data_IF_822751378068
#
_entry.id   IF_822751378068
#
_cell.length_a   1.000
_cell.length_b   1.000
_cell.length_c   1.000
_cell.angle_alpha   90.00
_cell.angle_beta   90.00
_cell.angle_gamma   90.00
#
_symmetry.space_group_name_H-M   'P 1'
#
loop_
_entity.id
_entity.type
_entity.pdbx_description
1 polymer ?
#
# COMPACT_ATOMS: atom_id res chain seq x y z
N UNK A 1 3.04 -23.29 5.48
CA UNK A 1 2.63 -21.84 5.71
C UNK A 1 3.61 -21.74 4.50
N UNK A 2 2.78 -21.20 3.65
CA UNK A 2 3.36 -19.92 2.63
C UNK A 2 4.59 -18.83 3.22
N UNK A 3 5.64 -18.69 2.56
CA UNK A 3 6.67 -17.85 3.25
C UNK A 3 5.66 -16.56 3.07
N UNK A 4 5.54 -15.56 4.32
CA UNK A 4 4.98 -14.56 4.40
C UNK A 4 6.09 -13.67 3.51
N UNK A 5 5.96 -13.32 2.22
CA UNK A 5 6.77 -12.16 0.97
C UNK A 5 7.28 -11.35 2.29
N UNK A 6 8.15 -10.86 2.19
CA UNK A 6 8.38 -9.68 3.13
C UNK A 6 8.15 -8.14 2.69
N UNK A 7 7.58 -7.12 3.55
CA UNK A 7 6.62 -6.11 3.27
C UNK A 7 7.74 -5.66 2.07
N UNK A 8 8.78 -5.51 2.35
CA UNK A 8 10.05 -4.48 1.66
C UNK A 8 9.71 -5.06 0.15
N UNK A 9 9.85 -6.62 0.04
CA UNK A 9 10.14 -7.11 -1.39
C UNK A 9 8.51 -6.62 -1.80
N UNK A 10 7.45 -6.87 -1.36
CA UNK A 10 6.28 -6.89 -1.81
C UNK A 10 6.27 -4.89 -2.72
N UNK A 11 6.59 -4.19 -1.46
CA UNK A 11 6.77 -2.57 -2.08
C UNK A 11 8.00 -2.20 -3.21
N UNK A 12 9.02 -2.58 -2.84
CA UNK A 12 9.95 -2.94 -3.85
C UNK A 12 9.51 -3.87 -5.29
N UNK A 13 8.50 -4.65 -5.27
CA UNK A 13 8.16 -4.70 -6.53
C UNK A 13 7.00 -4.05 -7.15
N UNK A 14 6.07 -3.55 -6.52
CA UNK A 14 5.05 -2.33 -6.37
C UNK A 14 5.63 -0.69 -7.54
N UNK A 15 7.08 -0.51 -6.80
CA UNK A 15 7.80 0.46 -7.29
C UNK A 15 8.30 0.18 -8.37
N UNK A 16 9.24 -1.19 -8.78
CA UNK A 16 9.60 -1.49 -9.86
C UNK A 16 8.49 -1.56 -10.96
N UNK A 17 7.03 -2.08 -10.63
CA UNK A 17 6.26 -2.04 -11.98
C UNK A 17 6.04 -0.88 -12.00
N UNK A 18 5.95 0.35 -10.86
CA UNK A 18 5.41 1.70 -11.64
C UNK A 18 6.89 2.55 -12.32
N UNK A 19 7.89 2.32 -12.01
CA UNK A 19 9.18 2.64 -12.34
C UNK A 19 9.33 1.97 -13.94
N UNK A 20 8.78 1.08 -14.14
CA UNK A 20 9.53 0.19 -15.36
C UNK A 20 8.19 -0.01 -16.21
N UNK A 21 6.37 -0.09 -16.17
CA UNK A 21 5.53 -0.49 -16.31
C UNK A 21 5.65 -1.41 -17.06
N UNK A 22 6.65 -2.45 -16.99
CA UNK A 22 6.95 -4.24 -17.31
C UNK A 22 5.48 -5.18 -17.34
N UNK A 23 5.18 -6.07 -17.79
CA UNK A 23 4.86 -7.48 -17.75
C UNK A 23 5.33 -8.43 -16.62
N UNK A 24 3.91 -8.82 -15.93
CA UNK A 24 4.53 -9.58 -14.44
C UNK A 24 5.65 -10.62 -14.73
N UNK A 25 5.84 -10.97 -16.06
CA UNK A 25 7.11 -11.86 -16.14
C UNK A 25 8.44 -11.47 -15.77
N UNK A 26 8.87 -9.63 -16.47
CA UNK A 26 9.88 -9.44 -15.80
C UNK A 26 10.26 -9.30 -14.45
N UNK A 27 9.26 -9.09 -13.75
CA UNK A 27 8.87 -8.43 -12.65
C UNK A 27 9.29 -9.66 -11.54
N UNK A 28 8.88 -11.46 -11.98
CA UNK A 28 9.82 -12.54 -11.46
C UNK A 28 11.13 -12.66 -11.65
N UNK A 29 11.95 -12.03 -12.68
CA UNK A 29 13.40 -12.74 -12.90
C UNK A 29 14.04 -11.17 -11.48
N UNK A 30 13.09 -9.87 -11.79
CA UNK A 30 13.51 -8.57 -10.91
C UNK A 30 13.46 -8.86 -9.53
N UNK A 31 12.22 -9.59 -8.95
CA UNK A 31 12.23 -9.91 -7.72
C UNK A 31 12.28 -11.15 -6.86
N UNK A 32 12.05 -12.38 -8.16
CA UNK A 32 12.42 -13.84 -7.61
C UNK A 32 11.08 -14.02 -7.05
N UNK A 33 9.73 -13.22 -7.50
CA UNK A 33 8.81 -14.23 -7.01
C UNK A 33 7.63 -14.52 -8.42
N UNK A 34 6.73 -15.33 -8.13
CA UNK A 34 6.07 -15.82 -8.78
C UNK A 34 4.96 -14.98 -9.65
N UNK A 35 4.81 -15.23 -10.53
CA UNK A 35 3.42 -14.32 -11.10
C UNK A 35 2.52 -14.05 -10.65
N UNK A 36 1.75 -15.05 -9.80
CA UNK A 36 0.99 -15.62 -9.44
C UNK A 36 0.31 -14.98 -8.26
N UNK A 37 1.74 -14.66 -7.15
CA UNK A 37 1.70 -14.07 -6.14
C UNK A 37 2.03 -12.58 -6.72
N UNK A 38 2.34 -12.42 -7.31
CA UNK A 38 2.86 -10.72 -8.00
C UNK A 38 1.14 -10.27 -8.46
N UNK A 39 0.55 -11.26 -8.93
CA UNK A 39 -0.84 -10.91 -9.49
C UNK A 39 -1.73 -10.16 -8.14
N UNK A 40 -1.68 -10.99 -7.03
CA UNK A 40 -2.09 -10.50 -6.19
C UNK A 40 -1.41 -9.27 -4.85
N UNK A 41 -0.44 -9.50 -5.04
CA UNK A 41 0.35 -8.41 -4.37
C UNK A 41 0.29 -7.06 -4.29
N UNK A 42 0.27 -7.18 -5.99
CA UNK A 42 0.66 -5.63 -6.53
C UNK A 42 -1.00 -4.85 -6.42
N UNK A 43 -1.79 -5.34 -6.71
CA UNK A 43 -3.06 -4.58 -6.84
C UNK A 43 -3.27 -4.64 -5.37
N UNK A 44 -2.88 -5.57 -4.05
CA UNK A 44 -3.10 -4.98 -2.80
C UNK A 44 -2.39 -3.73 -2.12
N UNK A 45 -0.88 -4.30 -2.31
CA UNK A 45 0.07 -2.85 -2.05
C UNK A 45 0.08 -1.31 -2.43
N UNK A 46 -0.80 -1.48 -4.00
CA UNK A 46 -1.30 -0.19 -4.36
C UNK A 46 -2.45 0.08 -3.91
N UNK A 47 -3.26 -0.32 -3.63
CA UNK A 47 -4.74 -0.33 -2.77
C UNK A 47 -4.38 0.11 -1.34
N UNK A 48 -3.24 -0.35 -0.18
CA UNK A 48 -2.94 0.15 0.99
C UNK A 48 -2.58 1.53 0.77
N UNK A 49 -1.08 1.71 -0.14
CA UNK A 49 -1.03 3.48 -0.26
C UNK A 49 -2.11 4.10 -0.79
N UNK A 50 -2.71 4.05 -1.74
CA UNK A 50 -3.67 4.70 -2.06
C UNK A 50 -4.68 5.11 -0.70
N UNK A 51 -5.07 4.07 -0.19
CA UNK A 51 -5.96 4.13 0.92
C UNK A 51 -5.42 4.96 2.08
N UNK A 52 -4.07 4.97 2.07
CA UNK A 52 -3.06 5.79 2.98
C UNK A 52 -3.34 7.19 3.01
N UNK A 53 -2.49 7.50 1.48
CA UNK A 53 -2.47 8.55 0.98
C UNK A 53 -4.25 9.21 1.30
N UNK A 54 -5.16 8.62 0.84
CA UNK A 54 -6.55 9.35 1.32
C UNK A 54 -7.31 9.08 2.33
N UNK A 55 -6.48 8.27 3.53
CA UNK A 55 -6.91 8.79 4.91
C UNK A 55 -5.90 9.99 5.30
N UNK A 56 -4.84 10.21 4.89
CA UNK A 56 -3.84 11.39 5.22
C UNK A 56 -4.70 12.61 4.74
N UNK A 57 -4.80 12.25 3.65
CA UNK A 57 -5.51 13.19 2.67
C UNK A 57 -6.89 13.77 3.83
N UNK A 58 -7.76 12.91 4.11
CA UNK A 58 -8.92 13.16 4.95
C UNK A 58 -8.44 13.58 5.84
N UNK A 59 -7.52 13.23 6.84
CA UNK A 59 -6.92 14.01 8.23
C UNK A 59 -6.25 15.20 8.00
N UNK A 60 -5.64 15.86 7.15
CA UNK A 60 -5.25 17.03 6.63
C UNK A 60 -6.09 17.74 6.29
N UNK A 61 -7.08 17.95 5.54
CA UNK A 61 -8.50 18.29 5.02
C UNK A 61 -9.78 18.38 6.01
N UNK A 62 -9.66 17.25 6.65
CA UNK A 62 -11.01 17.47 8.23
C UNK A 62 -9.29 18.61 9.12
N UNK A 63 -9.56 19.81 8.97
CA UNK A 63 -9.06 20.45 10.35
C UNK A 63 -10.45 19.64 11.63
N UNK A 64 -9.71 19.99 12.73
CA UNK A 64 -10.73 19.56 13.72
C UNK A 64 -11.82 20.90 13.74
N UNK A 65 -12.55 21.34 13.47
CA UNK A 65 -13.56 22.38 13.92
C UNK A 65 -14.63 22.06 14.65
N UNK A 66 -14.26 21.14 15.13
CA UNK A 66 -14.39 20.58 16.47
C UNK A 66 -13.39 21.13 17.68
N UNK A 67 -13.09 22.43 18.14
CA UNK A 67 -13.34 22.97 19.08
C UNK A 67 -13.85 22.12 20.42
N UNK A 68 -12.84 21.69 21.48
CA UNK A 68 -13.27 21.49 22.22
C UNK A 68 -15.13 21.11 22.91
N UNK A 69 -15.30 19.79 23.01
CA UNK A 69 -16.57 19.20 23.93
C UNK A 69 -16.38 17.89 24.05
N UNK A 70 -15.54 17.38 24.48
CA UNK A 70 -15.40 16.13 25.32
C UNK A 70 -14.51 16.06 26.23
N UNK A 71 -14.78 17.27 27.03
CA UNK A 71 -14.25 16.82 29.03
C UNK A 71 -15.50 18.06 29.25
N UNK A 72 -16.15 16.73 30.45
CA UNK A 72 -17.45 17.04 31.17
C UNK A 72 -18.62 16.16 30.56
N UNK A 73 -18.70 15.38 31.11
CA UNK A 73 -19.65 14.49 31.58
C UNK A 73 -19.58 13.09 31.74
N UNK A 74 -19.35 12.39 33.25
CA UNK A 74 -20.38 12.73 34.67
C UNK A 74 -19.99 11.12 34.88
#
# INVERSE_FOLDING_TARGET
>A
MRQSISPHERLTATLRFLATGRSYEDLEFSVAISPQALGQVIPETRTTLQNLVVIARWRATHVPSCTMVFETDG
#
